data_IF_299869508978
#
_entry.id   IF_299869508978
#
_cell.length_a   1.000
_cell.length_b   1.000
_cell.length_c   1.000
_cell.angle_alpha   90.00
_cell.angle_beta   90.00
_cell.angle_gamma   90.00
#
_symmetry.space_group_name_H-M   'P 1'
#
loop_
_entity.id
_entity.type
_entity.pdbx_description
1 polymer ?
#
# COMPACT_ATOMS: atom_id res chain seq x y z
N UNK A 1 1.86 5.00 9.70
CA UNK A 1 2.53 5.83 9.29
C UNK A 1 1.64 6.77 8.43
N UNK A 2 1.22 8.56 9.50
CA UNK A 2 0.82 9.15 8.54
C UNK A 2 2.11 9.99 7.98
N UNK A 3 2.43 9.89 6.43
CA UNK A 3 3.16 10.13 5.47
C UNK A 3 2.92 10.87 4.34
N UNK A 4 3.06 12.33 4.79
CA UNK A 4 3.08 13.32 3.65
C UNK A 4 3.73 13.61 2.00
N UNK A 5 5.01 12.69 2.62
CA UNK A 5 6.24 12.52 1.38
C UNK A 5 5.87 11.48 0.09
N UNK A 6 5.12 10.67 0.86
CA UNK A 6 4.36 9.36 0.21
C UNK A 6 3.67 10.20 -0.81
N UNK A 7 3.91 9.37 -2.17
CA UNK A 7 2.83 9.71 -3.37
C UNK A 7 1.08 9.35 -3.04
N UNK A 8 0.94 7.85 -2.44
CA UNK A 8 0.12 7.29 -2.47
C UNK A 8 -0.02 6.81 -1.05
N UNK A 9 -1.23 5.52 -0.43
CA UNK A 9 -1.36 5.10 0.72
C UNK A 9 -1.18 3.30 0.44
N UNK A 10 0.08 3.03 1.02
CA UNK A 10 1.04 1.81 1.15
C UNK A 10 0.85 0.99 1.92
N UNK A 11 0.23 -0.39 2.21
CA UNK A 11 0.33 -1.54 2.53
C UNK A 11 1.58 -2.18 2.65
N UNK A 12 1.99 -2.68 3.34
CA UNK A 12 3.08 -3.51 3.19
C UNK A 12 2.09 -5.30 3.34
N UNK A 13 3.25 -6.12 2.18
CA UNK A 13 1.98 -7.52 1.69
C UNK A 13 2.08 -8.09 2.84
N UNK A 14 3.30 -8.23 3.89
CA UNK A 14 3.31 -9.27 4.78
C UNK A 14 1.90 -8.89 5.76
N UNK A 15 1.41 -7.63 6.04
CA UNK A 15 0.07 -7.28 6.68
C UNK A 15 -1.06 -7.93 5.92
N UNK A 16 -1.05 -7.83 5.21
CA UNK A 16 -2.41 -8.34 3.62
C UNK A 16 -2.37 -9.83 4.23
N UNK A 17 -1.17 -10.16 4.19
CA UNK A 17 -1.35 -12.32 4.32
C UNK A 17 -1.71 -12.69 5.79
N UNK A 18 -0.96 -11.99 6.99
CA UNK A 18 -1.43 -12.05 8.02
C UNK A 18 -2.68 -11.82 8.26
N UNK A 19 -3.29 -11.31 8.06
CA UNK A 19 -4.75 -10.89 7.96
C UNK A 19 -6.04 -11.20 7.39
N UNK A 20 -5.66 -11.91 6.30
CA UNK A 20 -6.39 -12.68 5.31
C UNK A 20 -7.18 -11.86 4.48
N UNK A 21 -6.73 -10.26 3.89
CA UNK A 21 -7.11 -9.55 2.87
C UNK A 21 -7.27 -9.83 2.03
N UNK A 22 -8.33 -9.65 1.15
CA UNK A 22 -8.55 -10.25 -0.47
C UNK A 22 -8.05 -9.17 -1.05
N UNK A 23 -6.89 -9.57 -2.02
CA UNK A 23 -6.48 -8.77 -3.33
C UNK A 23 -6.86 -8.91 -4.13
N UNK A 24 -6.99 -7.72 -4.86
CA UNK A 24 -7.43 -7.58 -6.09
C UNK A 24 -6.53 -6.80 -7.18
N UNK A 25 -6.23 -7.47 -8.19
CA UNK A 25 -5.54 -6.94 -9.27
C UNK A 25 -5.80 -5.66 -9.89
N UNK A 26 -4.51 -4.49 -9.73
CA UNK A 26 -4.76 -3.35 -10.26
C UNK A 26 -4.61 -3.66 -11.49
N UNK A 27 -4.93 -2.32 -12.69
CA UNK A 27 -5.70 -2.77 -13.78
C UNK A 27 -3.78 -2.09 -14.65
N UNK A 28 -3.50 -1.10 -14.01
CA UNK A 28 -1.69 -0.57 -13.92
C UNK A 28 -1.65 -0.94 -12.55
N UNK A 29 -0.10 -2.06 -13.13
CA UNK A 29 0.56 -1.44 -11.93
C UNK A 29 1.62 -0.38 -11.52
N UNK A 30 1.88 -0.33 -10.33
CA UNK A 30 2.73 1.10 -9.47
C UNK A 30 4.26 0.77 -9.47
N UNK A 31 4.81 1.25 -9.96
CA UNK A 31 6.32 1.70 -9.91
C UNK A 31 6.70 2.71 -8.82
N UNK A 32 7.67 2.21 -7.75
CA UNK A 32 7.98 2.23 -6.58
C UNK A 32 9.28 2.98 -6.57
N UNK A 33 9.44 3.96 -6.06
CA UNK A 33 11.00 4.93 -6.15
C UNK A 33 11.02 5.17 -4.27
N UNK A 34 12.07 5.06 -4.15
CA UNK A 34 12.92 4.74 -2.73
C UNK A 34 13.15 6.67 -3.17
N UNK A 35 13.33 7.13 -1.59
CA UNK A 35 13.80 8.66 -1.73
C UNK A 35 15.14 8.90 -2.83
N UNK A 36 16.10 8.20 -2.66
CA UNK A 36 17.19 8.22 -3.33
C UNK A 36 17.21 8.01 -5.25
N UNK A 37 15.44 8.25 -5.52
CA UNK A 37 15.14 7.78 -6.71
C UNK A 37 15.67 6.52 -7.14
N UNK A 38 15.93 5.58 -6.64
CA UNK A 38 16.29 4.61 -7.07
C UNK A 38 15.11 3.31 -6.95
N UNK A 39 14.68 2.40 -7.50
CA UNK A 39 13.42 1.25 -7.89
C UNK A 39 13.90 0.61 -6.53
N UNK A 40 12.15 0.59 -6.35
CA UNK A 40 12.27 -0.17 -4.74
C UNK A 40 12.21 -1.98 -5.12
N UNK A 41 13.35 -2.27 -4.43
CA UNK A 41 13.96 -3.50 -4.43
C UNK A 41 12.86 -4.43 -4.22
N UNK A 42 11.72 -4.36 -3.56
CA UNK A 42 10.72 -5.44 -4.31
C UNK A 42 9.83 -5.29 -5.07
N UNK A 43 10.37 -4.44 -5.98
CA UNK A 43 9.44 -4.63 -7.41
C UNK A 43 8.42 -3.98 -7.29
N UNK A 44 7.50 -4.09 -8.15
CA UNK A 44 6.15 -3.42 -8.37
C UNK A 44 5.02 -3.56 -7.26
N UNK A 45 4.22 -2.65 -7.10
CA UNK A 45 2.77 -2.82 -6.53
C UNK A 45 1.92 -3.48 -7.70
N UNK A 46 1.40 -4.60 -7.54
CA UNK A 46 0.49 -5.24 -8.40
C UNK A 46 -0.80 -5.32 -8.09
N UNK A 47 -1.21 -5.52 -6.64
CA UNK A 47 -2.30 -5.53 -6.27
C UNK A 47 -2.84 -4.41 -5.13
N UNK A 48 -4.24 -4.27 -4.77
CA UNK A 48 -4.54 -3.11 -3.92
C UNK A 48 -6.23 -4.17 -2.63
N UNK A 49 -6.22 -3.46 -1.98
CA UNK A 49 -7.25 -4.33 -0.42
C UNK A 49 -8.19 -2.72 -0.72
N UNK A 50 -9.09 -3.35 -0.54
CA UNK A 50 -10.39 -2.34 0.29
C UNK A 50 -10.22 -2.19 1.93
N UNK A 51 -10.27 -1.63 2.16
CA UNK A 51 -10.25 -1.36 4.03
C UNK A 51 -11.19 -0.23 4.42
N UNK A 52 -11.55 -0.45 5.55
CA UNK A 52 -12.08 0.18 5.99
C UNK A 52 -11.18 0.74 7.20
N UNK A 53 -10.69 2.35 7.55
CA UNK A 53 -9.72 2.58 8.12
C UNK A 53 -10.67 3.36 9.61
N UNK A 54 -10.17 3.01 10.93
CA UNK A 54 -10.99 3.78 11.55
C UNK A 54 -9.51 4.71 12.32
N UNK A 55 -9.65 5.78 12.74
CA UNK A 55 -8.79 6.75 12.94
C UNK A 55 -9.06 7.14 14.70
N UNK A 56 -8.93 7.21 15.72
CA UNK A 56 -10.25 7.22 17.12
C UNK A 56 -11.55 6.97 16.52
N UNK A 57 -12.52 8.00 16.75
CA UNK A 57 -13.66 7.26 16.49
C UNK A 57 -14.70 7.61 14.84
N UNK A 58 -12.81 8.15 14.51
CA UNK A 58 -13.47 8.37 12.97
C UNK A 58 -13.45 7.10 12.48
N UNK A 59 -14.51 6.97 11.19
CA UNK A 59 -14.49 5.77 10.32
C UNK A 59 -14.70 6.08 9.05
N UNK A 60 -13.69 5.86 7.73
CA UNK A 60 -13.19 6.43 6.72
C UNK A 60 -13.29 4.46 5.53
#
# INVERSE_FOLDING_TARGET
LLDSGAYSCFIHHRFVQEHGLTLRHLSREVRVFNADATENKKGLITHYVRCLLRIGDHLA
#
